data_IF_437349907946
#
_entry.id   IF_437349907946
#
_cell.length_a   1.000
_cell.length_b   1.000
_cell.length_c   1.000
_cell.angle_alpha   90.00
_cell.angle_beta   90.00
_cell.angle_gamma   90.00
#
_symmetry.space_group_name_H-M   'P 1'
#
loop_
_entity.id
_entity.type
_entity.pdbx_description
1 polymer ?
#
# COMPACT_ATOMS: atom_id res chain seq x y z
N UNK A 1 29.01 21.38 8.05
CA UNK A 1 29.01 20.38 7.20
C UNK A 1 26.98 20.27 7.44
N UNK A 2 26.39 20.72 6.64
CA UNK A 2 24.73 20.60 7.22
C UNK A 2 24.29 19.37 6.56
N UNK A 3 23.72 18.34 7.29
CA UNK A 3 23.01 16.64 7.03
C UNK A 3 22.30 17.16 6.73
N UNK A 4 21.61 16.37 5.38
CA UNK A 4 20.43 16.67 4.56
C UNK A 4 19.45 16.33 5.84
N UNK A 5 18.15 16.58 6.24
CA UNK A 5 17.69 16.55 7.17
C UNK A 5 16.59 15.43 6.47
N UNK A 6 16.56 13.92 6.67
CA UNK A 6 15.57 12.85 6.22
C UNK A 6 14.63 14.00 7.44
N UNK A 7 13.48 14.11 5.93
CA UNK A 7 11.93 14.74 5.98
C UNK A 7 11.18 13.49 7.26
N UNK A 8 11.13 13.95 8.27
CA UNK A 8 10.86 13.58 9.50
C UNK A 8 9.25 12.87 8.69
N UNK A 9 8.16 12.31 8.90
CA UNK A 9 7.34 11.95 8.32
C UNK A 9 6.07 12.90 8.54
N UNK A 10 5.65 13.71 7.97
CA UNK A 10 5.10 14.87 8.06
C UNK A 10 3.57 14.27 8.53
N UNK A 11 2.96 14.41 10.00
CA UNK A 11 1.54 13.93 10.21
C UNK A 11 0.75 13.53 8.93
N UNK A 12 0.03 12.90 9.68
CA UNK A 12 -0.91 12.39 8.45
C UNK A 12 -2.17 13.31 8.44
N UNK A 13 -3.04 13.65 8.24
CA UNK A 13 -3.85 14.43 7.38
C UNK A 13 -4.88 13.94 8.83
N UNK A 14 -5.56 15.27 9.32
CA UNK A 14 -6.37 14.54 10.92
C UNK A 14 -7.56 13.76 9.93
N UNK A 15 -7.87 13.14 9.36
CA UNK A 15 -9.14 12.20 8.65
C UNK A 15 -8.82 11.18 7.82
N UNK A 16 -7.36 10.77 7.91
CA UNK A 16 -6.49 9.29 7.68
C UNK A 16 -6.31 8.80 9.05
N UNK A 17 -6.60 7.76 8.99
CA UNK A 17 -6.28 6.81 9.95
C UNK A 17 -5.15 5.85 9.73
N UNK A 18 -4.20 5.18 10.35
CA UNK A 18 -3.45 4.07 10.36
C UNK A 18 -3.96 3.05 10.79
N UNK A 19 -4.43 1.68 10.23
CA UNK A 19 -5.09 0.69 10.58
C UNK A 19 -4.69 -0.33 10.22
N UNK A 20 -3.10 -0.19 10.46
CA UNK A 20 -2.53 -2.27 10.17
C UNK A 20 -2.84 -3.40 10.85
N UNK A 21 -3.83 -3.60 11.40
CA UNK A 21 -4.17 -4.54 12.33
C UNK A 21 -4.63 -6.07 11.58
N UNK A 22 -4.99 -5.13 10.08
CA UNK A 22 -5.25 -6.61 8.97
C UNK A 22 -6.36 -5.61 7.94
N UNK A 23 -6.33 -6.65 6.92
CA UNK A 23 -6.75 -6.02 6.10
C UNK A 23 -7.76 -5.64 5.63
N UNK A 24 -8.39 -4.03 5.93
CA UNK A 24 -10.01 -3.75 5.73
C UNK A 24 -10.95 -4.52 4.75
N UNK A 25 -12.25 -5.14 5.28
CA UNK A 25 -13.23 -5.68 4.17
C UNK A 25 -13.82 -4.41 3.23
N UNK A 26 -13.08 -3.26 3.64
CA UNK A 26 -13.83 -2.50 2.45
C UNK A 26 -12.76 -2.66 1.02
N UNK A 27 -11.67 -3.42 1.02
CA UNK A 27 -10.57 -3.95 0.14
C UNK A 27 -11.40 -5.15 -0.61
N UNK A 28 -12.16 -5.98 -0.17
CA UNK A 28 -12.62 -6.77 -0.94
C UNK A 28 -14.49 -6.47 -1.09
N UNK A 29 -14.82 -5.53 -1.21
CA UNK A 29 -16.03 -4.85 -1.52
C UNK A 29 -15.51 -4.32 -2.80
N UNK A 30 -14.40 -3.05 -2.90
CA UNK A 30 -13.89 -2.29 -3.79
C UNK A 30 -13.51 -3.63 -5.12
N UNK A 31 -12.67 -4.81 -4.62
CA UNK A 31 -12.02 -5.81 -5.84
C UNK A 31 -13.35 -6.33 -6.44
N UNK A 32 -14.44 -6.98 -5.55
CA UNK A 32 -15.89 -7.22 -6.39
C UNK A 32 -16.96 -6.51 -6.81
N UNK A 33 -16.89 -4.92 -6.55
CA UNK A 33 -16.89 -4.02 -7.60
C UNK A 33 -16.25 -4.00 -8.62
N UNK A 34 -15.26 -3.94 -8.59
CA UNK A 34 -14.49 -4.08 -10.23
C UNK A 34 -14.59 -5.21 -10.72
N UNK A 35 -14.49 -6.32 -10.53
CA UNK A 35 -13.85 -7.57 -11.14
C UNK A 35 -15.52 -8.37 -11.19
N UNK A 36 -16.31 -8.36 -10.20
CA UNK A 36 -17.24 -9.10 -9.95
C UNK A 36 -16.46 -10.34 -8.96
N UNK A 37 -17.83 -11.23 -8.11
CA UNK A 37 -17.17 -12.06 -6.71
C UNK A 37 -16.11 -13.34 -7.12
N UNK A 38 -16.50 -13.86 -8.34
CA UNK A 38 -15.81 -14.47 -8.55
C UNK A 38 -14.28 -14.43 -9.57
N UNK A 39 -14.11 -13.44 -10.08
CA UNK A 39 -12.55 -13.07 -9.84
C UNK A 39 -11.93 -12.28 -9.37
N UNK A 40 -13.07 -11.58 -8.31
CA UNK A 40 -12.25 -11.14 -7.10
C UNK A 40 -11.50 -12.29 -5.77
N UNK A 41 -12.23 -13.55 -5.88
CA UNK A 41 -11.45 -14.08 -5.41
C UNK A 41 -10.54 -15.33 -5.80
N UNK A 42 -10.22 -15.27 -7.06
CA UNK A 42 -8.81 -15.28 -7.47
C UNK A 42 -7.75 -14.24 -7.41
N UNK A 43 -8.24 -12.89 -7.60
CA UNK A 43 -7.32 -11.28 -7.29
C UNK A 43 -7.17 -11.84 -6.22
N UNK A 44 -7.56 -11.65 -5.06
CA UNK A 44 -7.44 -11.48 -3.73
C UNK A 44 -6.55 -12.97 -3.33
N UNK A 45 -6.40 -13.72 -3.48
CA UNK A 45 -5.76 -14.62 -3.10
C UNK A 45 -4.41 -14.49 -3.43
N UNK A 46 -4.25 -13.32 -4.50
CA UNK A 46 -2.41 -12.84 -4.77
C UNK A 46 -2.23 -11.34 -3.99
N UNK A 47 -3.09 -10.64 -4.04
CA UNK A 47 -3.22 -9.12 -3.69
C UNK A 47 -3.13 -9.47 -2.20
N UNK A 48 -3.65 -10.24 -1.32
CA UNK A 48 -4.33 -10.08 0.05
C UNK A 48 -3.67 -11.26 0.38
N UNK A 49 -2.41 -12.25 -0.64
CA UNK A 49 -2.18 -13.26 -0.18
C UNK A 49 -1.91 -13.75 1.40
N UNK A 50 -2.72 -14.87 1.99
CA UNK A 50 -3.16 -15.01 3.12
C UNK A 50 -1.72 -15.16 3.79
N UNK A 51 -0.42 -14.88 3.77
CA UNK A 51 0.72 -14.69 3.99
C UNK A 51 0.75 -13.68 5.03
N UNK A 52 0.40 -13.71 5.95
CA UNK A 52 0.38 -12.10 6.87
C UNK A 52 1.86 -11.81 7.33
N UNK A 53 2.95 -12.54 7.22
CA UNK A 53 4.27 -12.64 7.21
C UNK A 53 4.88 -11.40 7.05
N UNK A 54 3.99 -11.02 5.61
CA UNK A 54 4.70 -10.31 4.64
C UNK A 54 4.42 -8.71 5.45
N UNK A 55 5.00 -7.29 5.32
CA UNK A 55 4.47 -6.26 5.67
C UNK A 55 3.48 -5.28 4.91
N UNK A 56 2.34 -5.34 5.41
CA UNK A 56 1.34 -4.08 5.04
C UNK A 56 1.31 -2.97 5.94
N UNK A 57 0.69 -1.69 4.98
CA UNK A 57 0.39 -0.89 5.73
C UNK A 57 -1.01 0.32 5.37
N UNK A 58 -1.91 0.44 5.76
CA UNK A 58 -3.08 0.64 5.43
C UNK A 58 -3.52 1.83 5.89
N UNK A 59 -4.28 2.93 5.49
CA UNK A 59 -5.15 4.05 5.83
C UNK A 59 -6.49 3.83 5.22
N UNK A 60 -7.11 4.39 6.39
CA UNK A 60 -8.98 4.66 5.93
C UNK A 60 -9.35 5.83 6.44
N UNK A 61 -10.46 6.80 5.48
CA UNK A 61 -10.85 7.59 5.85
C UNK A 61 -12.67 7.77 5.99
N UNK A 62 -12.72 7.45 6.97
CA UNK A 62 -14.35 7.08 7.28
C UNK A 62 -15.50 8.06 6.94
N UNK A 63 -14.87 9.79 6.25
CA UNK A 63 -15.35 10.41 6.23
C UNK A 63 -15.91 10.18 4.90
N UNK A 64 -15.30 9.91 3.64
CA UNK A 64 -14.84 9.37 2.34
C UNK A 64 -14.90 8.12 2.06
N UNK A 65 -15.41 7.07 2.97
CA UNK A 65 -15.35 5.57 2.87
C UNK A 65 -14.21 5.14 1.95
N UNK A 66 -13.16 6.10 2.14
CA UNK A 66 -12.23 5.56 1.20
C UNK A 66 -10.74 5.33 2.26
N UNK A 67 -9.45 4.85 1.50
CA UNK A 67 -8.61 3.99 1.63
C UNK A 67 -7.43 3.71 1.05
N UNK A 68 -6.36 3.94 1.80
CA UNK A 68 -4.96 3.99 1.24
C UNK A 68 -4.22 2.14 1.34
N UNK A 69 -3.46 1.18 0.78
CA UNK A 69 -2.96 -0.01 1.02
C UNK A 69 -1.54 0.15 0.63
N UNK A 70 -0.45 0.03 1.48
CA UNK A 70 0.52 -0.73 0.96
C UNK A 70 0.67 -2.06 1.01
N UNK A 71 0.87 -3.06 -0.10
CA UNK A 71 0.68 -4.67 0.29
C UNK A 71 1.70 -4.93 -1.06
N UNK A 72 1.87 -6.44 -0.90
CA UNK A 72 3.25 -6.85 -1.88
C UNK A 72 2.38 -6.63 -3.17
N UNK A 73 2.91 -6.87 -4.48
CA UNK A 73 2.45 -6.88 -5.75
C UNK A 73 2.55 -7.69 -6.23
N UNK A 74 3.87 -8.58 -6.30
CA UNK A 74 4.62 -9.80 -6.98
C UNK A 74 3.78 -11.27 -6.81
N UNK A 75 4.14 -11.68 -7.02
CA UNK A 75 3.75 -13.09 -6.61
C UNK A 75 5.08 -14.07 -6.31
N UNK A 76 5.73 -14.72 -4.39
CA UNK A 76 6.56 -14.87 -4.18
C UNK A 76 7.39 -15.52 -4.63
N UNK A 77 7.22 -16.45 -6.02
CA UNK A 77 8.16 -16.87 -7.07
C UNK A 77 8.95 -15.93 -7.76
N UNK A 78 8.67 -14.61 -7.83
CA UNK A 78 9.38 -13.04 -8.39
C UNK A 78 10.54 -13.50 -7.94
N UNK A 79 11.46 -13.26 -9.10
CA UNK A 79 12.71 -13.11 -8.50
C UNK A 79 12.93 -12.09 -7.81
N UNK A 80 12.41 -10.75 -8.05
CA UNK A 80 12.31 -9.77 -7.78
C UNK A 80 10.72 -9.06 -6.49
N UNK A 81 10.95 -8.99 -5.91
CA UNK A 81 9.57 -8.55 -5.28
C UNK A 81 9.39 -7.26 -5.11
N UNK A 82 8.55 -6.82 -4.74
CA UNK A 82 7.75 -5.21 -4.93
C UNK A 82 6.80 -4.73 -4.00
N UNK A 83 6.76 -4.36 -3.39
CA UNK A 83 5.15 -3.30 -2.85
C UNK A 83 4.64 -2.34 -3.79
N UNK A 84 3.24 -2.19 -3.79
CA UNK A 84 2.26 -1.85 -4.52
C UNK A 84 1.74 -0.88 -3.43
N UNK A 85 1.44 0.20 -4.27
CA UNK A 85 0.58 1.26 -3.37
C UNK A 85 -1.01 1.52 -4.38
N UNK A 86 -1.65 0.75 -3.35
CA UNK A 86 -3.36 1.31 -4.14
C UNK A 86 -4.02 2.14 -3.51
N UNK A 87 -4.99 2.63 -4.03
CA UNK A 87 -6.37 3.56 -3.49
C UNK A 87 -7.19 3.33 -3.74
N UNK A 88 -8.57 3.49 -2.67
CA UNK A 88 -10.28 2.99 -2.94
C UNK A 88 -10.45 4.43 -2.86
N UNK A 89 -10.78 4.74 -4.03
CA UNK A 89 -11.71 6.00 -3.93
C UNK A 89 -12.90 5.93 -3.04
N UNK A 90 -13.93 7.38 -2.80
CA UNK A 90 -15.18 7.02 -3.13
C UNK A 90 -16.11 6.48 -4.02
N UNK A 91 -16.95 5.32 -3.25
CA UNK A 91 -17.71 4.98 -4.04
C UNK A 91 -17.68 4.11 -5.65
N UNK A 92 -16.18 3.78 -5.73
CA UNK A 92 -15.55 3.19 -6.43
C UNK A 92 -14.44 1.73 -6.50
N UNK A 93 -14.35 0.98 -7.64
CA UNK A 93 -12.89 0.15 -7.01
C UNK A 93 -12.02 0.28 -6.56
N UNK A 94 -10.65 0.12 -7.15
CA UNK A 94 -9.38 0.87 -6.07
C UNK A 94 -8.44 0.55 -8.20
N UNK A 95 -7.88 1.60 -7.78
CA UNK A 95 -6.49 1.90 -8.77
C UNK A 95 -5.40 1.60 -7.91
N UNK A 96 -4.17 1.55 -8.79
CA UNK A 96 -3.15 1.16 -8.50
C UNK A 96 -2.16 2.61 -8.96
N UNK A 97 -1.72 3.17 -7.11
CA UNK A 97 -1.24 4.18 -7.86
C UNK A 97 0.24 4.09 -8.24
N UNK A 98 0.69 4.83 -9.57
CA UNK A 98 2.08 4.87 -10.21
C UNK A 98 3.04 5.52 -9.58
N UNK A 99 3.97 4.93 -9.10
CA UNK A 99 5.02 5.36 -8.23
C UNK A 99 6.29 4.53 -8.38
N UNK A 100 7.70 5.24 -8.10
CA UNK A 100 8.94 4.20 -8.27
C UNK A 100 8.77 2.76 -7.35
N UNK A 101 9.44 1.98 -8.61
CA UNK A 101 9.46 0.71 -8.30
C UNK A 101 10.05 0.58 -6.73
N UNK A 102 9.42 -0.01 -5.33
CA UNK A 102 9.52 -0.23 -4.01
C UNK A 102 9.86 -1.60 -4.24
N UNK A 103 11.11 -1.90 -4.78
CA UNK A 103 11.58 -3.32 -4.50
C UNK A 103 12.80 -3.76 -4.15
N UNK A 104 13.10 -5.16 -3.66
CA UNK A 104 13.94 -5.95 -2.87
C UNK A 104 14.03 -7.32 -3.50
N UNK A 105 15.28 -8.20 -3.52
CA UNK A 105 15.43 -9.16 -3.85
C UNK A 105 15.51 -10.30 -2.80
N UNK A 106 14.62 -10.94 -2.22
CA UNK A 106 14.32 -12.18 -1.23
C UNK A 106 15.92 -13.08 -1.56
N UNK A 107 16.61 -13.28 -2.27
CA UNK A 107 17.59 -13.83 -2.45
C UNK A 107 18.80 -13.31 -2.23
N UNK A 108 18.72 -11.80 -1.87
CA UNK A 108 19.95 -11.54 -1.38
C UNK A 108 19.40 -10.15 0.18
N UNK A 109 18.59 -11.02 0.98
CA UNK A 109 17.91 -10.05 1.87
C UNK A 109 18.87 -9.25 3.19
N UNK A 110 19.80 -9.25 2.54
CA UNK A 110 21.38 -8.21 3.48
C UNK A 110 21.62 -7.33 2.76
N UNK A 111 21.49 -7.83 1.41
CA UNK A 111 22.01 -6.07 0.71
C UNK A 111 20.54 -5.41 -0.07
N UNK A 112 21.12 -4.29 0.20
CA UNK A 112 20.29 -2.48 -0.06
C UNK A 112 19.81 -2.65 -1.68
N UNK A 113 18.24 -2.30 -1.68
CA UNK A 113 17.13 -2.59 -0.98
C UNK A 113 16.92 -4.04 -0.09
N UNK A 114 17.09 -3.69 1.23
CA UNK A 114 16.24 -5.15 1.98
C UNK A 114 14.52 -4.77 1.83
N UNK A 115 13.75 -5.73 2.23
CA UNK A 115 12.58 -5.94 2.86
C UNK A 115 12.09 -4.55 3.26
N UNK A 116 12.37 -4.31 4.49
CA UNK A 116 12.28 -3.49 5.25
C UNK A 116 12.76 -2.27 5.00
N UNK A 117 13.44 -1.58 3.91
CA UNK A 117 13.61 -0.69 3.39
C UNK A 117 12.68 -0.31 2.52
N UNK A 118 11.99 -1.54 1.49
CA UNK A 118 11.16 -1.31 0.33
C UNK A 118 10.06 -0.85 0.59
N UNK A 119 9.88 -1.44 1.74
CA UNK A 119 8.51 -1.49 2.42
C UNK A 119 8.76 0.18 2.93
N UNK A 120 9.12 0.61 3.49
CA UNK A 120 9.41 2.06 4.33
C UNK A 120 9.30 2.98 3.67
N UNK A 121 9.82 2.90 2.13
CA UNK A 121 9.99 3.88 0.69
C UNK A 121 8.35 3.78 0.22
N UNK A 122 8.06 2.52 0.32
CA UNK A 122 6.60 2.55 -0.32
C UNK A 122 5.85 3.55 0.95
N UNK A 123 5.97 2.97 2.51
CA UNK A 123 4.96 3.62 2.96
C UNK A 123 5.83 5.47 3.13
N UNK A 124 6.42 6.04 2.79
CA UNK A 124 6.69 7.56 3.16
C UNK A 124 6.32 7.79 1.64
N UNK A 125 6.23 6.98 0.58
CA UNK A 125 5.34 7.59 -0.75
C UNK A 125 3.44 7.51 -0.60
N UNK A 126 3.62 6.48 0.11
CA UNK A 126 1.90 6.32 0.58
C UNK A 126 1.33 7.66 0.98
N UNK A 127 2.36 7.86 2.09
CA UNK A 127 1.89 9.70 3.06
C UNK A 127 1.92 10.49 2.50
N UNK A 128 3.16 10.71 1.13
CA UNK A 128 3.17 11.61 0.66
C UNK A 128 1.77 11.84 -0.24
N UNK A 129 1.52 10.79 -0.77
CA UNK A 129 0.10 10.62 -1.76
C UNK A 129 -1.27 11.20 -1.20
N UNK A 130 -1.75 11.10 0.56
CA UNK A 130 -2.25 10.97 1.16
C UNK A 130 -2.47 12.46 1.56
N UNK A 131 -1.00 13.43 1.74
CA UNK A 131 -1.02 14.73 1.62
C UNK A 131 -1.54 15.45 0.45
N UNK A 132 -0.97 15.02 -0.83
CA UNK A 132 -2.08 15.67 -1.77
C UNK A 132 -3.11 15.05 -1.93
N UNK A 133 -3.52 14.20 -1.79
CA UNK A 133 -5.02 14.11 -1.94
C UNK A 133 -5.94 15.10 -0.96
N UNK A 134 -5.28 15.26 -0.55
CA UNK A 134 -6.40 16.38 0.92
C UNK A 134 -5.99 18.42 0.20
N UNK A 135 -4.93 18.42 -0.89
CA UNK A 135 -5.20 19.65 -1.15
C UNK A 135 -5.92 19.69 -2.47
N UNK A 136 -6.78 18.30 -3.40
CA UNK A 136 -7.45 18.56 -3.79
C UNK A 136 -9.39 17.88 -3.69
N UNK A 137 -9.06 17.84 -2.45
CA UNK A 137 -10.36 17.45 -1.79
C UNK A 137 -11.42 18.94 -0.76
#
# INVERSE_FOLDING_TARGET
>A
MSVPSWQDPQPLPATWQRCDAGILPLWWDRLCAQTGEQSAALYAAGLFTEDRRRPIAQWFNPAFNAALLVAPETSPEWPVQRFGIFYAPPDTGFVRIHSAPHEWNPRQPRKSPTEKEAFQAAVVEAERFLQVEMDFV
#
